data_IF_075620071994
#
_entry.id   IF_075620071994
#
_cell.length_a   1.000
_cell.length_b   1.000
_cell.length_c   1.000
_cell.angle_alpha   90.00
_cell.angle_beta   90.00
_cell.angle_gamma   90.00
#
_symmetry.space_group_name_H-M   'P 1'
#
loop_
_entity.id
_entity.type
_entity.pdbx_description
1 polymer ?
#
# COMPACT_ATOMS: atom_id res chain seq x y z
N UNK A 1 -13.20 -14.86 14.50
CA UNK A 1 -12.49 -15.72 14.00
C UNK A 1 -11.36 -15.81 15.64
N UNK A 2 -11.06 -17.23 15.86
CA UNK A 2 -9.93 -17.27 17.25
C UNK A 2 -9.11 -17.07 16.78
N UNK A 3 -8.35 -16.69 17.73
CA UNK A 3 -6.48 -16.18 17.74
C UNK A 3 -5.79 -17.30 18.41
N UNK A 4 -5.06 -18.05 18.49
CA UNK A 4 -4.37 -19.13 18.70
C UNK A 4 -2.81 -18.70 19.20
N UNK A 5 -2.26 -18.89 20.36
CA UNK A 5 -1.34 -19.35 20.75
C UNK A 5 -0.26 -19.98 19.86
N UNK A 6 0.89 -19.87 19.13
CA UNK A 6 2.21 -20.80 18.36
C UNK A 6 1.29 -22.31 18.63
N UNK A 7 1.18 -22.59 20.32
CA UNK A 7 1.18 -23.95 20.48
C UNK A 7 -0.26 -24.62 19.80
N UNK A 8 -0.92 -23.82 20.32
CA UNK A 8 -2.91 -23.99 19.78
C UNK A 8 -2.68 -23.92 18.37
N UNK A 9 -1.97 -23.15 17.65
CA UNK A 9 -2.29 -22.93 16.68
C UNK A 9 -2.21 -24.40 15.63
N UNK A 10 -0.54 -24.76 15.63
CA UNK A 10 -0.05 -26.59 15.38
C UNK A 10 -0.78 -27.32 15.75
N UNK A 11 -1.16 -27.66 17.18
CA UNK A 11 -2.37 -28.40 17.80
C UNK A 11 -3.10 -28.68 17.06
N UNK A 12 -4.04 -27.42 16.74
CA UNK A 12 -5.76 -27.37 16.27
C UNK A 12 -5.50 -27.48 14.66
N UNK A 13 -4.42 -27.04 13.90
CA UNK A 13 -4.04 -27.52 12.40
C UNK A 13 -4.01 -28.74 12.42
N UNK A 14 -2.96 -29.31 13.16
CA UNK A 14 -2.87 -30.78 13.25
C UNK A 14 -4.05 -31.48 13.24
N UNK A 15 -4.89 -31.29 14.45
CA UNK A 15 -6.09 -32.20 14.73
C UNK A 15 -7.42 -31.79 13.78
N UNK A 16 -7.64 -30.80 12.93
CA UNK A 16 -8.24 -30.35 11.85
C UNK A 16 -7.98 -31.34 10.64
N UNK A 17 -6.54 -31.88 10.35
CA UNK A 17 -6.39 -32.66 8.91
C UNK A 17 -5.74 -33.69 9.28
N UNK A 18 -6.27 -34.58 10.70
CA UNK A 18 -5.84 -35.84 11.27
C UNK A 18 -4.54 -35.88 11.02
N UNK A 19 -3.53 -35.12 11.71
CA UNK A 19 -1.60 -35.20 11.87
C UNK A 19 -1.74 -35.92 10.21
N UNK A 20 -2.21 -35.56 9.18
CA UNK A 20 -1.72 -35.48 7.61
C UNK A 20 -1.72 -34.51 6.80
N UNK A 21 -0.30 -34.79 5.83
CA UNK A 21 -0.66 -33.71 4.76
C UNK A 21 -1.81 -33.56 3.95
N UNK A 22 -2.45 -32.33 3.99
CA UNK A 22 -3.53 -32.32 3.37
C UNK A 22 -3.63 -32.24 1.68
N UNK A 23 -2.34 -32.93 1.16
CA UNK A 23 -2.16 -33.18 -0.09
C UNK A 23 -1.84 -34.60 -0.61
N UNK A 24 -1.02 -35.55 -0.12
CA UNK A 24 -0.97 -36.54 -0.10
C UNK A 24 -1.08 -37.62 0.91
N UNK A 25 -1.47 -37.48 2.16
CA UNK A 25 -1.99 -37.61 3.06
C UNK A 25 -0.80 -38.76 4.01
N UNK A 26 0.63 -38.44 4.03
CA UNK A 26 1.70 -38.65 4.81
C UNK A 26 1.43 -38.08 5.57
N UNK A 27 1.88 -38.29 6.72
CA UNK A 27 2.61 -37.48 8.02
C UNK A 27 2.43 -36.37 7.97
N UNK A 28 1.93 -35.18 8.19
CA UNK A 28 2.60 -33.61 8.56
C UNK A 28 3.45 -33.64 9.97
N UNK A 29 4.51 -32.57 8.88
CA UNK A 29 5.56 -32.31 9.48
C UNK A 29 5.74 -31.07 10.25
N UNK A 30 4.80 -29.86 9.80
CA UNK A 30 4.65 -28.72 10.11
C UNK A 30 3.39 -28.38 9.99
N UNK A 31 3.04 -26.82 10.61
CA UNK A 31 1.48 -26.44 10.85
C UNK A 31 2.14 -25.02 9.70
N UNK A 32 1.94 -25.38 8.76
CA UNK A 32 2.12 -24.06 7.18
C UNK A 32 1.08 -23.06 7.61
N UNK A 33 1.91 -22.10 7.43
CA UNK A 33 1.01 -21.03 7.46
C UNK A 33 0.36 -20.20 5.75
N UNK A 34 -0.53 -19.91 5.78
CA UNK A 34 -0.62 -20.12 3.97
C UNK A 34 -0.55 -19.16 3.52
N UNK A 35 -0.79 -17.71 4.08
CA UNK A 35 -0.56 -16.33 3.96
C UNK A 35 1.08 -16.59 5.18
N UNK A 36 1.75 -15.91 4.93
CA UNK A 36 2.90 -15.52 5.90
C UNK A 36 3.38 -14.66 6.94
N UNK A 37 3.31 -15.23 8.07
CA UNK A 37 2.88 -14.41 9.62
C UNK A 37 3.41 -13.11 9.89
N UNK A 38 4.28 -12.69 8.66
CA UNK A 38 5.10 -11.41 8.58
C UNK A 38 4.25 -10.45 8.33
N UNK A 39 3.35 -11.07 7.24
CA UNK A 39 2.61 -9.93 7.00
C UNK A 39 1.05 -9.76 7.70
N UNK A 40 1.30 -10.19 8.74
CA UNK A 40 0.22 -10.06 9.92
C UNK A 40 0.89 -9.12 11.15
N UNK A 41 1.18 -8.17 11.15
CA UNK A 41 1.64 -6.83 11.89
C UNK A 41 1.07 -6.06 12.78
N UNK A 42 -0.99 -6.32 13.19
CA UNK A 42 -1.75 -5.52 13.33
C UNK A 42 -1.70 -6.26 15.03
N UNK A 43 -1.70 -5.80 16.15
CA UNK A 43 -1.57 -5.69 16.94
C UNK A 43 -2.63 -7.14 17.69
N UNK A 44 -3.95 -6.81 16.88
CA UNK A 44 -4.74 -8.07 16.74
C UNK A 44 -4.45 -9.49 16.15
N UNK A 45 -3.36 -9.27 14.86
CA UNK A 45 -3.88 -10.16 14.11
C UNK A 45 -2.39 -11.35 14.71
N UNK A 46 -1.32 -10.98 15.85
CA UNK A 46 -0.47 -11.63 16.23
C UNK A 46 0.41 -12.79 15.68
N UNK A 47 0.40 -12.17 14.35
CA UNK A 47 1.62 -13.25 13.10
C UNK A 47 0.28 -14.04 12.84
N UNK A 48 -0.83 -14.01 12.53
CA UNK A 48 -1.21 -14.90 11.61
C UNK A 48 -1.73 -16.08 11.75
N UNK A 49 -1.90 -16.48 13.12
CA UNK A 49 -2.65 -17.53 14.14
C UNK A 49 -3.98 -17.99 14.12
N UNK A 50 -4.18 -18.05 12.93
CA UNK A 50 -5.92 -18.18 12.96
C UNK A 50 -6.11 -19.18 12.23
N UNK A 51 -6.52 -20.25 12.77
CA UNK A 51 -6.83 -21.52 12.20
C UNK A 51 -7.09 -22.12 10.57
N UNK A 52 -7.64 -20.66 10.18
CA UNK A 52 -8.17 -20.46 8.82
C UNK A 52 -7.06 -19.87 8.09
N UNK A 53 -5.63 -19.99 8.36
CA UNK A 53 -4.24 -19.55 7.73
C UNK A 53 -3.42 -20.51 7.89
N UNK A 54 -3.62 -21.99 8.77
CA UNK A 54 -2.42 -22.51 8.71
C UNK A 54 -3.24 -24.24 8.32
N UNK A 55 -2.37 -24.91 7.71
CA UNK A 55 -2.53 -26.50 6.79
C UNK A 55 -1.22 -27.29 7.51
N UNK A 56 -2.14 -28.34 7.58
CA UNK A 56 -0.53 -29.70 7.99
C UNK A 56 0.00 -30.27 7.12
N UNK A 57 1.59 -30.03 6.58
CA UNK A 57 2.06 -30.26 5.27
C UNK A 57 3.17 -31.14 5.56
N UNK A 58 3.65 -31.69 4.28
CA UNK A 58 4.58 -33.06 4.96
C UNK A 58 5.93 -31.98 4.19
N UNK A 59 7.00 -32.53 4.83
CA UNK A 59 8.21 -31.45 4.05
C UNK A 59 8.42 -31.40 2.38
N UNK A 60 7.49 -32.15 1.61
CA UNK A 60 7.73 -31.65 0.31
C UNK A 60 6.96 -30.47 -0.86
N UNK A 61 5.57 -30.83 0.30
CA UNK A 61 4.36 -30.17 -0.12
C UNK A 61 4.71 -28.78 0.80
N UNK A 62 5.59 -28.43 1.80
CA UNK A 62 6.12 -27.31 2.62
C UNK A 62 6.45 -26.69 1.91
N UNK A 63 7.58 -26.65 0.80
CA UNK A 63 8.06 -26.67 0.24
C UNK A 63 7.58 -25.71 -1.54
N UNK A 64 6.96 -26.98 -1.85
CA UNK A 64 5.54 -26.21 -3.17
C UNK A 64 5.26 -25.34 -2.76
N UNK A 65 4.80 -24.95 -0.98
CA UNK A 65 3.73 -23.87 -0.89
C UNK A 65 5.10 -22.64 -0.79
N UNK A 66 6.20 -22.91 -0.19
CA UNK A 66 7.12 -21.64 0.05
C UNK A 66 7.31 -21.30 -1.23
N UNK A 67 7.91 -22.16 -2.21
CA UNK A 67 8.42 -21.38 -3.74
C UNK A 67 6.87 -21.20 -4.46
N UNK A 68 5.71 -21.29 -4.16
CA UNK A 68 4.04 -20.89 -4.99
C UNK A 68 3.84 -21.73 -5.69
N UNK A 69 4.02 -22.58 -5.62
CA UNK A 69 3.68 -23.75 -7.34
C UNK A 69 2.39 -24.51 -6.60
N UNK A 70 2.42 -24.40 -5.42
CA UNK A 70 0.65 -24.56 -4.54
C UNK A 70 0.62 -23.26 -4.28
N UNK A 71 -0.63 -22.79 -4.94
CA UNK A 71 -1.53 -21.57 -4.68
C UNK A 71 -2.12 -21.60 -3.12
N UNK A 72 -2.02 -20.20 -2.63
CA UNK A 72 -2.85 -20.25 -1.24
C UNK A 72 -4.72 -20.88 -1.60
N UNK A 73 -5.22 -20.96 -2.58
CA UNK A 73 -6.28 -21.15 -2.99
C UNK A 73 -6.44 -22.65 -3.02
N UNK A 74 -5.26 -23.17 -3.26
CA UNK A 74 -4.96 -24.77 -3.66
C UNK A 74 -4.49 -25.27 -2.39
N UNK A 75 -4.49 -24.63 -1.46
CA UNK A 75 -3.92 -25.02 0.56
C UNK A 75 -5.16 -24.73 0.76
N UNK A 76 -6.02 -23.92 0.67
CA UNK A 76 -7.18 -23.60 1.19
C UNK A 76 -8.36 -24.50 1.02
N UNK A 77 -8.26 -24.64 -0.13
CA UNK A 77 -9.30 -26.00 -0.90
C UNK A 77 -8.82 -27.11 -0.41
N UNK A 78 -7.92 -27.82 -0.33
CA UNK A 78 -7.48 -28.84 0.23
C UNK A 78 -7.84 -28.87 1.73
N UNK A 79 -7.92 -27.81 3.10
CA UNK A 79 -8.01 -27.77 3.81
C UNK A 79 -9.63 -27.81 4.12
N UNK A 80 -10.09 -27.25 3.29
CA UNK A 80 -11.72 -27.48 3.21
C UNK A 80 -12.35 -25.73 3.84
N UNK A 81 -11.23 -24.73 3.91
CA UNK A 81 -11.11 -23.67 4.49
C UNK A 81 -12.19 -23.14 3.54
N UNK A 82 -13.29 -22.19 4.36
CA UNK A 82 -14.66 -21.58 3.76
C UNK A 82 -13.98 -19.68 3.93
N UNK A 83 -14.17 -19.66 5.03
CA UNK A 83 -13.37 -18.04 5.81
C UNK A 83 -12.35 -17.89 5.50
N UNK A 84 -11.91 -17.10 4.95
CA UNK A 84 -10.53 -16.36 4.49
C UNK A 84 -10.75 -15.41 5.50
N UNK A 85 -8.92 -15.61 5.97
CA UNK A 85 -8.49 -14.47 6.76
C UNK A 85 -7.19 -13.97 5.52
N UNK A 86 -7.04 -12.88 6.26
CA UNK A 86 -6.27 -11.56 5.33
C UNK A 86 -5.71 -11.32 6.38
N UNK A 87 -4.36 -10.12 6.03
CA UNK A 87 -4.00 -9.30 7.01
C UNK A 87 -4.62 -8.26 7.04
N UNK A 88 -4.59 -6.99 7.40
CA UNK A 88 -6.08 -6.10 7.75
C UNK A 88 -5.76 -5.15 6.81
N UNK A 89 -4.41 -5.08 5.93
CA UNK A 89 -4.11 -4.27 5.12
C UNK A 89 -4.33 -4.36 3.35
N UNK A 90 -4.66 -6.08 3.70
CA UNK A 90 -4.66 -6.64 2.50
C UNK A 90 -6.65 -6.90 2.10
N UNK A 91 -6.48 -6.91 0.46
CA UNK A 91 -8.27 -6.82 0.47
C UNK A 91 -8.55 -7.40 -0.14
N UNK A 92 -9.88 -8.11 -0.20
CA UNK A 92 -10.42 -9.53 -1.12
C UNK A 92 -10.27 -9.41 -2.36
N UNK A 93 -10.74 -8.53 -2.59
CA UNK A 93 -10.76 -7.65 -4.52
C UNK A 93 -9.14 -8.27 -5.50
N UNK A 94 -8.31 -8.50 -4.96
CA UNK A 94 -7.22 -8.91 -5.32
C UNK A 94 -6.47 -10.25 -4.63
N UNK A 95 -5.55 -11.21 -5.64
CA UNK A 95 -5.32 -12.33 -5.36
C UNK A 95 -3.80 -12.01 -5.34
N UNK A 96 -3.08 -12.98 -4.40
CA UNK A 96 -1.92 -12.89 -3.51
C UNK A 96 -1.49 -14.20 -3.29
N UNK A 97 -0.08 -14.35 -3.71
CA UNK A 97 0.81 -15.57 -3.18
C UNK A 97 0.75 -15.80 -1.60
N UNK A 98 1.66 -16.60 -1.02
CA UNK A 98 2.21 -16.86 0.27
C UNK A 98 2.59 -15.17 1.01
N UNK A 99 3.46 -14.59 -0.08
CA UNK A 99 4.93 -13.61 0.38
C UNK A 99 4.05 -12.15 0.24
N UNK A 100 2.43 -12.26 0.14
CA UNK A 100 1.52 -10.96 0.07
C UNK A 100 2.11 -10.24 -1.53
N UNK A 101 2.78 -11.07 -2.73
CA UNK A 101 2.86 -10.31 -3.80
C UNK A 101 1.36 -10.63 -4.28
N UNK A 102 0.58 -9.41 -5.30
CA UNK A 102 -0.12 -9.47 -5.88
C UNK A 102 0.12 -10.01 -7.51
N UNK A 103 -0.66 -11.28 -7.43
CA UNK A 103 -1.21 -11.39 -8.88
C UNK A 103 -1.90 -10.86 -10.08
N UNK A 104 -1.20 -10.86 -10.58
CA UNK A 104 -1.98 -9.85 -12.17
C UNK A 104 -2.37 -11.45 -13.10
N UNK A 105 -3.68 -10.61 -13.58
CA UNK A 105 -4.42 -11.17 -14.40
C UNK A 105 -3.62 -12.32 -16.10
N UNK A 106 -2.70 -11.69 -16.10
CA UNK A 106 -0.92 -12.40 -17.07
C UNK A 106 -0.33 -13.06 -16.22
N UNK A 107 -0.69 -13.55 -15.02
CA UNK A 107 0.26 -14.36 -14.45
C UNK A 107 1.64 -13.52 -13.81
N UNK A 108 2.08 -12.17 -13.92
CA UNK A 108 3.13 -12.24 -13.53
C UNK A 108 2.49 -11.23 -11.82
N UNK A 109 3.56 -10.90 -11.44
CA UNK A 109 3.16 -10.57 -9.89
C UNK A 109 3.70 -9.02 -9.71
N UNK A 110 3.29 -8.48 -8.67
CA UNK A 110 3.46 -6.84 -7.98
C UNK A 110 4.80 -7.16 -6.89
N UNK A 111 5.66 -6.27 -6.90
CA UNK A 111 6.49 -6.74 -5.83
C UNK A 111 6.05 -6.29 -4.58
N UNK A 112 5.45 -7.35 -3.13
CA UNK A 112 4.51 -6.80 -2.21
C UNK A 112 5.75 -6.80 -1.07
N UNK A 113 4.93 -6.54 0.18
CA UNK A 113 5.85 -6.26 1.44
C UNK A 113 7.04 -7.68 1.92
N UNK A 114 6.76 -8.49 1.52
CA UNK A 114 8.05 -9.42 2.13
C UNK A 114 8.71 -9.78 0.85
N UNK A 115 8.72 -9.11 -0.32
CA UNK A 115 9.57 -8.64 -1.69
C UNK A 115 10.98 -9.24 -1.16
N UNK A 116 11.49 -7.84 -0.24
CA UNK A 116 12.90 -7.75 -0.31
C UNK A 116 13.45 -9.19 1.00
N UNK A 117 11.94 -9.45 1.59
CA UNK A 117 12.40 -10.13 3.28
C UNK A 117 13.36 -11.60 2.68
N UNK A 118 14.74 -11.69 3.48
CA UNK A 118 15.87 -12.23 3.56
C UNK A 118 15.20 -14.14 3.05
N UNK A 119 13.78 -14.60 3.76
CA UNK A 119 13.25 -15.36 3.67
C UNK A 119 13.08 -15.88 2.13
N UNK A 120 12.17 -15.15 1.73
CA UNK A 120 11.41 -14.86 0.50
C UNK A 120 12.48 -15.07 -0.46
N UNK A 121 13.86 -14.03 -0.50
CA UNK A 121 14.45 -13.78 -1.64
C UNK A 121 15.32 -15.20 -1.81
N UNK A 122 15.81 -16.29 -0.38
CA UNK A 122 16.14 -17.35 -0.47
C UNK A 122 15.51 -18.33 -1.91
N UNK A 123 14.07 -18.09 -1.45
CA UNK A 123 13.58 -18.94 -2.10
C UNK A 123 13.30 -17.99 -3.76
N UNK A 124 13.27 -17.17 -4.16
CA UNK A 124 13.19 -16.55 -5.30
C UNK A 124 14.38 -16.63 -6.17
N UNK A 125 15.56 -17.05 -5.53
CA UNK A 125 17.14 -17.43 -6.01
C UNK A 125 17.10 -19.02 -6.39
N UNK A 126 16.40 -20.04 -5.09
CA UNK A 126 16.42 -21.20 -4.91
C UNK A 126 15.78 -21.59 -6.44
N UNK A 127 14.72 -21.20 -6.93
CA UNK A 127 14.02 -21.57 -7.55
C UNK A 127 13.31 -20.91 -8.98
N UNK A 128 14.50 -19.92 -8.95
CA UNK A 128 14.80 -18.64 -10.08
C UNK A 128 13.26 -18.22 -10.47
N UNK A 129 12.69 -17.30 -10.26
CA UNK A 129 10.94 -17.14 -9.52
C UNK A 129 10.78 -15.44 -10.39
N UNK A 130 12.06 -14.91 -10.48
CA UNK A 130 12.23 -13.96 -10.79
C UNK A 130 11.62 -12.93 -11.50
N UNK A 131 11.09 -14.12 -12.92
CA UNK A 131 11.24 -13.72 -14.04
C UNK A 131 9.59 -13.68 -14.13
N UNK A 132 8.93 -13.95 -12.65
CA UNK A 132 7.37 -13.80 -12.69
C UNK A 132 7.11 -12.38 -12.07
N UNK A 133 8.29 -11.88 -11.73
CA UNK A 133 8.14 -10.30 -11.06
C UNK A 133 7.56 -8.94 -12.12
N UNK A 134 7.34 -8.58 -12.03
CA UNK A 134 7.23 -6.64 -12.70
C UNK A 134 8.21 -6.43 -11.51
N UNK A 135 8.84 -5.10 -11.78
CA UNK A 135 9.49 -3.93 -11.11
C UNK A 135 8.60 -3.15 -10.58
N UNK A 136 7.06 -3.11 -10.97
CA UNK A 136 6.19 -2.29 -10.31
C UNK A 136 5.36 -2.75 -9.01
N UNK A 137 5.36 -1.65 -8.52
CA UNK A 137 4.41 -1.79 -7.23
C UNK A 137 3.52 -1.03 -6.86
N UNK A 138 2.39 -1.34 -6.44
CA UNK A 138 0.91 -0.81 -5.91
C UNK A 138 1.05 0.03 -4.97
N UNK A 139 0.94 1.41 -4.82
CA UNK A 139 0.92 2.35 -3.61
C UNK A 139 0.11 1.46 -2.55
N UNK A 140 0.76 1.62 -1.21
CA UNK A 140 0.03 1.34 0.47
C UNK A 140 -1.46 1.68 -0.03
N UNK A 141 -2.51 0.67 0.66
CA UNK A 141 -3.71 1.87 1.80
C UNK A 141 -3.18 2.44 2.68
N UNK A 142 -3.65 3.55 3.28
CA UNK A 142 -3.31 4.45 4.20
C UNK A 142 -4.39 4.34 5.00
N UNK A 143 -4.09 4.02 6.54
CA UNK A 143 -5.20 3.58 7.21
C UNK A 143 -5.58 5.14 8.15
N UNK A 144 -6.88 5.35 8.55
CA UNK A 144 -7.02 6.44 8.99
C UNK A 144 -6.61 6.65 10.35
N UNK A 145 -6.37 7.97 10.74
CA UNK A 145 -6.36 8.18 12.42
C UNK A 145 -7.09 7.70 13.35
N UNK A 146 -7.54 7.71 14.69
CA UNK A 146 -9.10 7.22 15.44
C UNK A 146 -9.40 8.34 15.29
N UNK A 147 -9.47 9.63 15.33
CA UNK A 147 -10.26 10.57 15.22
C UNK A 147 -10.30 10.90 14.08
N UNK A 148 -10.64 10.26 12.42
CA UNK A 148 -10.74 10.51 11.59
C UNK A 148 -12.53 10.33 11.24
N UNK A 149 -13.58 11.42 10.70
CA UNK A 149 -14.63 10.59 10.46
C UNK A 149 -15.17 10.47 8.82
N UNK A 150 -14.40 10.46 8.03
CA UNK A 150 -14.55 9.97 6.86
C UNK A 150 -14.59 8.95 6.27
N UNK A 151 -14.51 7.78 7.52
CA UNK A 151 -14.03 6.21 6.90
C UNK A 151 -15.65 5.25 6.56
N UNK A 152 -15.22 4.83 5.48
CA UNK A 152 -16.26 4.16 4.68
C UNK A 152 -16.30 2.48 5.46
N UNK A 153 -16.82 1.47 4.80
CA UNK A 153 -17.06 0.26 5.24
C UNK A 153 -15.49 -0.28 5.01
N UNK A 154 -14.61 -0.10 4.08
CA UNK A 154 -13.62 -0.06 3.64
C UNK A 154 -12.27 0.29 4.43
N UNK A 155 -12.44 0.70 4.46
CA UNK A 155 -11.21 1.70 5.50
C UNK A 155 -11.28 1.07 6.58
N UNK A 156 -9.53 1.04 7.37
CA UNK A 156 -9.16 1.04 8.75
C UNK A 156 -8.48 2.02 9.34
N UNK A 157 -9.13 2.22 10.65
CA UNK A 157 -8.68 2.81 11.88
C UNK A 157 -7.18 2.20 12.58
N UNK A 158 -6.49 2.98 12.58
CA UNK A 158 -5.39 2.85 13.21
C UNK A 158 -6.38 2.60 14.91
N UNK A 159 -5.87 1.67 15.79
CA UNK A 159 -6.30 2.33 17.21
C UNK A 159 -5.60 3.57 18.11
N UNK A 160 -5.00 3.28 18.47
CA UNK A 160 -3.93 4.80 18.75
C UNK A 160 -2.77 4.95 17.56
N UNK A 161 -2.73 6.10 18.00
CA UNK A 161 -0.84 6.91 17.16
C UNK A 161 -0.07 6.92 17.78
N UNK A 162 0.47 5.90 18.75
CA UNK A 162 1.65 5.39 20.02
C UNK A 162 2.88 5.24 18.75
N UNK A 163 2.86 4.83 17.54
CA UNK A 163 3.73 4.43 16.84
C UNK A 163 4.61 5.39 16.18
N UNK A 164 4.02 6.71 16.43
CA UNK A 164 3.91 8.14 16.46
C UNK A 164 5.24 9.21 17.29
N UNK A 165 4.57 8.68 18.59
CA UNK A 165 4.74 9.24 19.96
C UNK A 165 6.49 9.24 19.43
N UNK A 166 6.88 10.70 19.92
CA UNK A 166 8.57 11.35 19.87
C UNK A 166 9.31 10.90 18.65
N UNK A 167 8.48 11.04 17.60
CA UNK A 167 8.84 10.87 16.75
C UNK A 167 8.67 12.14 15.67
N UNK A 168 9.75 12.91 14.83
CA UNK A 168 9.53 13.82 13.42
C UNK A 168 8.31 13.38 12.49
N UNK A 169 7.31 13.79 12.42
CA UNK A 169 6.52 14.06 11.59
C UNK A 169 6.27 14.91 11.11
N UNK A 170 5.46 14.33 9.38
CA UNK A 170 5.44 15.44 8.38
C UNK A 170 3.88 15.15 8.25
N UNK A 171 3.00 16.18 8.59
CA UNK A 171 1.38 16.54 8.24
C UNK A 171 1.68 17.36 6.85
N UNK A 172 0.84 16.68 5.83
CA UNK A 172 0.81 17.22 4.76
C UNK A 172 -0.84 17.39 4.14
N UNK A 173 -1.17 18.23 3.07
CA UNK A 173 -2.41 18.13 3.10
C UNK A 173 -2.54 17.22 2.40
N UNK A 174 -3.76 16.75 2.29
CA UNK A 174 -4.50 15.53 1.70
C UNK A 174 -5.05 15.98 0.35
N UNK A 175 -4.53 16.62 -0.77
CA UNK A 175 -4.72 16.48 -2.23
C UNK A 175 -5.85 15.51 -2.80
N UNK A 176 -6.98 16.12 -3.51
CA UNK A 176 -8.16 14.90 -3.67
C UNK A 176 -7.76 14.93 -5.40
N UNK A 177 -7.42 14.33 -5.83
CA UNK A 177 -7.09 13.69 -6.92
C UNK A 177 -6.83 12.13 -7.68
N UNK A 178 -5.91 11.84 -8.37
CA UNK A 178 -5.44 10.27 -9.25
C UNK A 178 -3.96 10.16 -8.25
N UNK A 179 -4.13 9.20 -7.53
CA UNK A 179 -2.60 8.80 -6.57
C UNK A 179 -2.00 8.09 -8.24
N UNK A 180 -0.78 8.79 -8.04
CA UNK A 180 -0.02 8.72 -9.78
C UNK A 180 1.31 8.37 -9.09
N UNK A 181 2.05 7.07 -10.00
CA UNK A 181 3.24 6.83 -9.47
C UNK A 181 4.05 6.90 -10.81
N UNK A 182 5.36 7.30 -10.80
CA UNK A 182 6.17 7.47 -11.87
C UNK A 182 8.03 6.88 -11.75
N UNK A 183 8.07 6.05 -12.81
CA UNK A 183 9.22 5.22 -12.58
C UNK A 183 9.68 5.89 -14.36
N UNK A 184 11.36 5.28 -14.44
CA UNK A 184 12.01 5.48 -15.10
C UNK A 184 11.82 5.23 -16.85
N UNK A 185 10.80 4.06 -16.66
CA UNK A 185 10.13 3.53 -17.88
C UNK A 185 8.71 3.50 -17.76
N UNK A 186 7.77 3.80 -16.81
CA UNK A 186 6.64 3.43 -16.67
C UNK A 186 5.87 4.62 -16.15
N UNK A 187 4.74 5.26 -16.33
CA UNK A 187 3.60 5.68 -15.13
C UNK A 187 2.58 5.06 -14.84
N UNK A 188 1.93 4.61 -14.15
CA UNK A 188 0.94 4.46 -13.68
C UNK A 188 -0.06 5.02 -12.42
N UNK A 189 -1.39 4.88 -12.64
CA UNK A 189 -2.05 5.28 -11.69
C UNK A 189 -2.27 4.22 -10.45
N UNK A 190 -2.70 4.47 -9.61
CA UNK A 190 -3.06 3.26 -8.38
C UNK A 190 -2.97 1.74 -8.70
N UNK A 191 -3.88 1.68 -9.70
CA UNK A 191 -3.93 0.66 -10.14
C UNK A 191 -2.85 0.19 -11.79
N UNK A 192 -2.45 -1.27 -11.82
CA UNK A 192 -0.68 -1.20 -12.45
C UNK A 192 -1.64 -1.00 -13.92
N UNK A 193 -3.06 -1.42 -13.85
CA UNK A 193 -3.83 -1.88 -15.38
C UNK A 193 -4.73 -0.59 -15.45
N UNK A 194 -3.87 0.96 -15.67
CA UNK A 194 -4.45 1.97 -15.81
C UNK A 194 -5.08 2.02 -17.61
N UNK A 195 -6.55 2.24 -17.66
CA UNK A 195 -6.84 2.86 -19.09
C UNK A 195 -6.32 4.25 -19.72
N UNK A 196 -6.53 4.29 -20.66
CA UNK A 196 -6.13 5.62 -21.19
C UNK A 196 -7.16 6.52 -21.02
N UNK A 197 -7.44 7.77 -20.47
CA UNK A 197 -8.18 8.54 -20.21
C UNK A 197 -7.49 10.31 -20.09
N UNK A 198 -8.06 10.77 -21.33
CA UNK A 198 -7.97 12.53 -21.29
C UNK A 198 -7.22 12.92 -20.17
N UNK A 199 -7.60 12.82 -18.95
CA UNK A 199 -7.34 13.78 -17.56
C UNK A 199 -5.90 13.14 -17.48
N UNK A 200 -5.09 11.75 -17.35
CA UNK A 200 -4.18 11.53 -17.47
C UNK A 200 -3.06 12.03 -18.27
N UNK A 201 -3.12 12.34 -19.49
CA UNK A 201 -2.19 13.52 -20.88
C UNK A 201 -1.24 14.29 -20.13
N UNK A 202 -1.31 15.39 -19.17
CA UNK A 202 -0.65 15.84 -18.54
C UNK A 202 0.38 15.52 -17.64
N UNK A 203 0.00 14.37 -17.42
CA UNK A 203 1.05 13.73 -16.20
C UNK A 203 2.07 12.68 -16.86
N UNK A 204 1.55 12.31 -18.00
CA UNK A 204 2.20 11.65 -19.27
C UNK A 204 3.22 12.19 -19.80
N UNK A 205 2.93 13.91 -20.30
CA UNK A 205 3.99 14.72 -20.92
C UNK A 205 5.07 15.48 -19.70
N UNK A 206 4.52 15.44 -18.66
CA UNK A 206 5.41 15.70 -17.49
C UNK A 206 6.28 14.66 -16.93
N UNK A 207 5.76 13.33 -16.99
CA UNK A 207 6.51 12.23 -17.00
C UNK A 207 7.66 12.04 -18.01
N UNK A 208 7.22 12.06 -18.96
CA UNK A 208 8.57 12.43 -20.31
C UNK A 208 9.11 13.14 -20.46
N UNK A 209 9.31 14.13 -19.65
CA UNK A 209 10.15 15.74 -19.28
C UNK A 209 11.33 14.86 -18.27
N UNK A 210 10.78 14.03 -17.23
CA UNK A 210 12.02 13.54 -15.97
C UNK A 210 12.42 12.55 -16.19
N UNK A 211 11.60 11.21 -16.95
CA UNK A 211 11.31 9.93 -16.55
C UNK A 211 12.71 9.44 -17.08
N UNK A 212 14.20 10.03 -17.50
CA UNK A 212 15.35 9.67 -17.40
C UNK A 212 15.90 10.23 -16.39
N UNK A 213 15.83 10.64 -16.18
CA UNK A 213 16.40 11.47 -14.30
C UNK A 213 16.14 10.37 -13.31
N UNK A 214 15.21 9.79 -13.27
CA UNK A 214 14.06 8.80 -13.04
C UNK A 214 15.23 7.63 -12.38
N UNK A 215 16.26 7.60 -11.36
CA UNK A 215 17.33 5.87 -11.16
C UNK A 215 16.22 4.80 -11.22
N UNK A 216 17.30 3.70 -11.97
CA UNK A 216 15.87 2.61 -12.21
C UNK A 216 15.97 1.87 -10.91
N UNK A 217 14.29 1.96 -10.85
CA UNK A 217 14.00 1.24 -9.42
C UNK A 217 13.53 2.22 -8.50
N UNK A 218 13.71 2.92 -9.12
CA UNK A 218 13.27 4.35 -8.29
C UNK A 218 11.59 4.59 -8.45
N UNK A 219 10.98 4.78 -7.81
CA UNK A 219 9.22 5.07 -7.94
C UNK A 219 9.14 6.44 -6.98
N UNK A 220 8.58 7.03 -7.82
CA UNK A 220 8.14 8.93 -7.26
C UNK A 220 6.54 8.93 -6.71
N UNK A 221 5.94 8.69 -6.30
CA UNK A 221 4.66 8.58 -6.03
C UNK A 221 3.30 10.36 -5.74
N UNK A 222 2.67 10.68 -6.35
CA UNK A 222 2.36 12.08 -6.21
C UNK A 222 0.71 11.75 -6.44
N UNK A 223 0.08 12.62 -6.63
CA UNK A 223 -1.44 13.47 -6.83
C UNK A 223 -1.46 13.71 -8.07
N UNK A 224 -1.96 13.49 -9.41
CA UNK A 224 -2.38 14.05 -10.36
C UNK A 224 -4.07 14.92 -10.19
N UNK A 225 -3.86 16.44 -10.45
CA UNK A 225 -4.61 16.91 -10.16
C UNK A 225 -5.17 17.78 -11.21
N UNK A 226 -5.08 17.25 -12.39
CA UNK A 226 -5.33 17.27 -13.54
C UNK A 226 -7.41 17.96 -13.58
N UNK A 227 -7.60 16.84 -13.18
CA UNK A 227 -9.19 16.86 -13.34
C UNK A 227 -9.62 16.93 -11.91
N UNK A 228 -10.82 17.48 -12.01
CA UNK A 228 -11.68 17.51 -10.47
C UNK A 228 -12.43 16.48 -10.51
N UNK A 229 -12.46 16.23 -8.85
CA UNK A 229 -12.87 15.11 -8.48
C UNK A 229 -13.69 15.91 -7.35
N UNK A 230 -13.86 15.66 -5.87
CA UNK A 230 -14.61 16.29 -5.35
C UNK A 230 -14.53 17.32 -4.52
N UNK A 231 -13.10 18.10 -4.98
CA UNK A 231 -12.60 19.23 -4.48
C UNK A 231 -12.35 20.01 -5.95
N UNK A 232 -12.50 20.95 -6.17
CA UNK A 232 -12.57 22.34 -6.88
C UNK A 232 -11.32 23.05 -6.88
N UNK A 233 -9.86 22.72 -7.61
CA UNK A 233 -8.60 23.52 -7.61
C UNK A 233 -9.09 24.73 -8.30
N UNK A 234 -8.49 25.90 -7.98
CA UNK A 234 -8.51 27.40 -9.03
C UNK A 234 -7.35 27.69 -9.10
N UNK A 235 -6.21 27.48 -8.37
CA UNK A 235 -4.69 27.78 -8.05
C UNK A 235 -3.62 27.26 -7.63
N UNK A 236 -3.84 25.97 -8.14
CA UNK A 236 -2.66 25.08 -8.33
C UNK A 236 -1.07 25.32 -9.25
N UNK A 237 -0.38 25.20 -8.60
CA UNK A 237 1.28 25.14 -8.73
C UNK A 237 1.47 24.83 -9.80
N UNK A 238 0.88 23.22 -9.91
CA UNK A 238 1.32 22.26 -10.72
C UNK A 238 -0.21 21.28 -11.02
N UNK A 239 0.02 20.55 -11.83
CA UNK A 239 -1.06 19.35 -11.72
C UNK A 239 -0.32 17.97 -11.24
N UNK A 240 0.65 18.17 -10.58
CA UNK A 240 0.53 16.57 -10.18
C UNK A 240 1.93 17.14 -8.83
N UNK A 241 1.88 16.79 -7.57
CA UNK A 241 2.29 17.03 -6.37
C UNK A 241 2.53 15.92 -5.62
N UNK A 242 4.20 15.74 -5.91
CA UNK A 242 4.62 14.95 -5.17
C UNK A 242 4.25 15.04 -3.25
N UNK A 243 4.57 13.31 -2.76
CA UNK A 243 4.16 12.78 -1.60
C UNK A 243 5.59 12.00 -0.92
N UNK A 244 5.90 10.54 -1.75
CA UNK A 244 7.07 10.51 -1.63
C UNK A 244 7.63 9.73 -3.20
N UNK A 245 8.93 9.28 -2.83
CA UNK A 245 10.02 8.45 -3.09
C UNK A 245 10.33 7.59 -2.75
N UNK A 246 10.31 6.45 -3.51
CA UNK A 246 10.93 5.04 -2.65
C UNK A 246 12.40 4.33 -3.93
N UNK A 247 12.92 3.93 -3.43
CA UNK A 247 14.07 3.67 -3.73
C UNK A 247 14.03 2.20 -4.33
N UNK A 248 14.88 1.45 -4.97
CA UNK A 248 15.02 -0.04 -5.65
C UNK A 248 14.91 -1.12 -4.55
N UNK A 249 15.04 -1.04 -3.39
CA UNK A 249 14.69 -1.82 -2.29
C UNK A 249 13.24 -1.64 -1.51
N UNK A 250 12.33 -0.85 -2.44
CA UNK A 250 11.13 -0.75 -1.51
C UNK A 250 11.16 0.06 -0.44
N UNK A 251 12.31 1.31 -0.79
CA UNK A 251 12.17 1.44 0.82
C UNK A 251 11.86 3.29 0.12
N UNK A 252 10.86 3.90 1.72
CA UNK A 252 10.17 5.20 1.45
C UNK A 252 11.25 5.85 1.67
N UNK A 253 11.79 7.09 0.90
CA UNK A 253 12.96 7.90 1.11
C UNK A 253 12.61 8.85 2.16
N UNK A 254 13.70 9.11 3.47
CA UNK A 254 13.20 9.98 4.55
C UNK A 254 12.70 11.69 3.81
N UNK A 255 11.73 12.01 4.57
CA UNK A 255 11.07 13.58 3.55
C UNK A 255 12.43 14.55 3.21
N UNK A 256 13.47 14.43 4.21
CA UNK A 256 14.19 15.33 3.41
C UNK A 256 15.37 14.65 2.59
N UNK A 257 15.65 13.66 2.22
CA UNK A 257 16.05 13.24 0.87
C UNK A 257 14.62 13.75 -0.50
N UNK A 258 13.31 13.22 -0.10
CA UNK A 258 12.39 13.18 -0.83
C UNK A 258 12.14 15.20 -1.32
N UNK A 259 12.44 15.87 -0.17
CA UNK A 259 12.67 17.19 -0.75
C UNK A 259 13.61 17.79 -1.72
N UNK A 260 14.63 17.58 -1.41
CA UNK A 260 16.12 17.19 -2.28
C UNK A 260 15.95 16.88 -3.56
N UNK A 261 15.14 15.14 -4.00
CA UNK A 261 14.86 15.07 -4.89
C UNK A 261 13.51 15.72 -5.94
N UNK A 262 12.88 16.18 -4.95
CA UNK A 262 11.76 16.46 -5.97
C UNK A 262 12.16 17.96 -6.39
N UNK A 263 12.91 19.23 -5.38
CA UNK A 263 13.83 19.94 -6.30
C UNK A 263 14.80 19.94 -7.18
N UNK A 264 15.66 18.99 -7.71
CA UNK A 264 16.08 18.30 -8.35
C UNK A 264 15.28 17.86 -9.27
N UNK A 265 14.12 17.28 -9.44
CA UNK A 265 13.31 16.77 -10.70
C UNK A 265 12.00 17.70 -10.88
N UNK A 266 11.86 19.01 -10.13
CA UNK A 266 11.10 19.95 -10.69
C UNK A 266 9.97 19.94 -10.13
N UNK A 267 9.38 18.99 -9.42
CA UNK A 267 8.40 18.31 -8.74
C UNK A 267 7.78 19.17 -7.50
N UNK A 268 6.66 19.93 -7.78
CA UNK A 268 5.77 20.60 -6.79
C UNK A 268 5.76 19.63 -5.18
N UNK A 269 5.91 19.65 -4.46
CA UNK A 269 5.67 19.00 -3.16
C UNK A 269 3.86 19.23 -2.66
N UNK A 270 3.54 18.07 -2.01
CA UNK A 270 1.74 17.93 -1.28
C UNK A 270 2.11 19.51 -0.39
N UNK A 271 1.47 20.32 -0.09
CA UNK A 271 1.52 21.34 0.89
C UNK A 271 1.80 20.51 2.44
N UNK A 272 3.06 21.34 3.17
CA UNK A 272 2.99 20.66 4.66
C UNK A 272 2.24 21.83 5.54
N UNK A 273 1.58 21.27 6.29
CA UNK A 273 1.21 21.82 7.53
C UNK A 273 1.57 21.93 8.66
N UNK A 274 2.10 20.62 8.93
CA UNK A 274 3.05 20.54 10.27
C UNK A 274 4.36 19.73 9.93
N UNK A 275 5.39 20.59 10.66
CA UNK A 275 6.62 19.54 10.61
C UNK A 275 7.26 19.47 12.18
N UNK A 276 7.19 18.65 12.84
CA UNK A 276 7.96 18.67 14.51
C UNK A 276 7.61 17.32 14.86
N UNK A 277 8.18 17.33 16.09
CA UNK A 277 7.49 15.84 17.02
C UNK A 277 6.09 15.92 17.05
N UNK A 278 5.68 14.75 16.95
CA UNK A 278 4.36 14.34 17.23
C UNK A 278 3.89 14.52 18.38
N UNK A 279 2.66 15.60 18.34
CA UNK A 279 1.89 16.19 18.35
C UNK A 279 0.35 16.06 18.31
N UNK A 280 -0.23 14.71 19.03
CA UNK A 280 -1.96 14.98 18.72
C UNK A 280 -2.97 16.27 18.59
N UNK A 281 -2.34 16.75 19.47
CA UNK A 281 -3.70 18.14 19.86
C UNK A 281 -2.90 19.43 18.94
N UNK A 282 -1.99 19.56 18.20
CA UNK A 282 -1.78 20.55 17.33
C UNK A 282 -1.95 20.15 16.09
N UNK A 283 -1.88 18.94 15.65
CA UNK A 283 -2.32 18.11 14.59
C UNK A 283 -4.13 17.65 14.22
N UNK A 284 -4.29 17.34 15.48
CA UNK A 284 -6.36 17.62 15.01
C UNK A 284 -6.33 19.03 14.93
N UNK A 285 -5.87 20.37 15.22
CA UNK A 285 -6.08 21.48 15.21
C UNK A 285 -6.02 22.11 13.92
N UNK A 286 -5.01 21.23 12.86
CA UNK A 286 -4.41 21.29 11.17
C UNK A 286 -5.78 21.98 10.50
N UNK A 287 -7.05 20.78 10.70
CA UNK A 287 -8.13 20.50 10.17
C UNK A 287 -9.35 21.49 11.14
N UNK A 288 -10.34 22.11 10.45
CA UNK A 288 -11.46 22.44 11.24
C UNK A 288 -13.01 22.52 10.26
N UNK A 289 -13.98 22.81 10.51
CA UNK A 289 -15.09 22.88 9.71
C UNK A 289 -15.17 24.17 8.57
N UNK A 290 -14.25 25.14 8.75
CA UNK A 290 -14.16 26.15 7.66
C UNK A 290 -13.29 26.03 6.19
N UNK A 291 -12.19 24.50 6.79
CA UNK A 291 -12.01 24.12 5.53
C UNK A 291 -12.66 22.95 4.89
N UNK A 292 -13.92 22.73 5.38
CA UNK A 292 -14.59 21.57 4.75
C UNK A 292 -14.77 21.52 2.86
N UNK A 293 -14.70 22.88 2.08
CA UNK A 293 -14.87 22.75 0.76
C UNK A 293 -13.38 22.77 0.25
N UNK A 294 -12.53 22.98 1.11
CA UNK A 294 -11.42 22.95 0.18
C UNK A 294 -10.37 22.03 0.82
N UNK A 295 -10.69 21.14 1.41
CA UNK A 295 -9.36 19.98 2.10
C UNK A 295 -10.01 19.31 2.31
N UNK A 296 -9.67 18.15 1.57
CA UNK A 296 -10.29 16.29 2.21
C UNK A 296 -9.80 15.99 3.33
N UNK A 297 -8.47 16.90 3.87
CA UNK A 297 -8.19 15.99 5.01
C UNK A 297 -6.69 16.24 4.56
N UNK A 298 -5.76 15.73 5.69
CA UNK A 298 -4.30 15.31 6.01
C UNK A 298 -3.59 13.90 5.85
N UNK A 299 -2.66 13.72 5.73
CA UNK A 299 -1.85 12.49 5.64
C UNK A 299 -0.68 12.91 6.78
N UNK A 300 -0.44 12.14 7.99
CA UNK A 300 0.63 11.89 8.68
C UNK A 300 1.75 10.85 8.39
N UNK A 301 3.00 11.15 8.16
CA UNK A 301 4.14 10.30 7.96
C UNK A 301 5.08 10.63 8.95
N UNK A 302 6.13 9.45 9.05
CA UNK A 302 7.09 9.77 9.54
C UNK A 302 8.07 10.71 8.63
N UNK A 303 8.95 11.14 9.57
CA UNK A 303 9.96 12.09 8.56
C UNK A 303 11.20 11.26 8.47
N UNK A 304 11.62 9.79 9.12
CA UNK A 304 12.46 9.45 8.99
C UNK A 304 12.09 8.37 7.49
N UNK A 305 13.67 7.68 7.06
CA UNK A 305 13.11 6.74 6.31
C UNK A 305 12.52 5.67 6.72
N UNK A 306 11.80 4.43 5.83
CA UNK A 306 11.30 3.40 6.14
C UNK A 306 10.88 2.87 4.60
N UNK A 307 10.47 0.90 5.52
CA UNK A 307 10.53 -0.31 4.17
C UNK A 307 9.08 0.02 3.76
N UNK A 308 8.99 -0.33 2.82
CA UNK A 308 7.35 -0.94 2.51
C UNK A 308 6.30 -1.46 3.63
N UNK A 309 7.30 -2.76 4.02
CA UNK A 309 6.54 -3.53 4.79
C UNK A 309 5.98 -3.09 5.80
N UNK A 310 6.72 -1.72 6.76
CA UNK A 310 6.48 -1.21 7.64
C UNK A 310 5.45 0.12 7.58
N UNK A 311 4.85 0.37 6.19
CA UNK A 311 4.05 1.65 5.86
C UNK A 311 3.29 1.99 6.99
N UNK A 312 2.10 0.86 7.30
CA UNK A 312 1.49 1.31 8.23
C UNK A 312 1.42 1.69 9.55
N UNK A 313 3.05 1.48 9.98
CA UNK A 313 3.25 1.86 11.62
C UNK A 313 4.02 3.58 11.41
N UNK A 314 3.96 3.63 9.59
CA UNK A 314 4.77 5.26 9.87
C UNK A 314 3.98 6.47 9.04
N UNK A 315 2.45 5.50 8.32
CA UNK A 315 1.42 6.47 7.74
C UNK A 315 0.25 6.65 7.76
N UNK A 316 -0.32 7.81 8.33
CA UNK A 316 -2.09 7.85 8.78
C UNK A 316 -2.53 8.68 8.02
N UNK A 317 -4.02 8.86 7.65
CA UNK A 317 -4.67 9.99 6.86
C UNK A 317 -5.65 10.38 8.02
N UNK A 318 -6.00 11.35 7.64
CA UNK A 318 -7.75 12.23 8.08
C UNK A 318 -8.31 12.83 6.97
N UNK A 319 -9.75 12.64 7.14
CA UNK A 319 -10.64 12.61 5.72
C UNK A 319 -11.56 13.17 6.55
N UNK A 320 -11.91 14.21 6.38
CA UNK A 320 -13.39 15.19 6.73
C UNK A 320 -14.55 13.81 6.45
N UNK A 321 -15.96 14.30 7.16
CA UNK A 321 -16.79 13.49 6.59
C UNK A 321 -17.56 14.07 5.37
N UNK A 322 -18.40 13.11 4.81
CA UNK A 322 -18.99 13.25 3.64
C UNK A 322 -18.13 13.49 2.45
N UNK A 323 -16.60 13.17 2.85
CA UNK A 323 -16.19 13.07 1.46
C UNK A 323 -16.12 12.21 0.45
N UNK A 324 -16.92 12.33 -0.32
CA UNK A 324 -17.66 11.13 -1.36
C UNK A 324 -16.55 10.89 -2.11
N UNK A 325 -15.92 9.76 -2.51
CA UNK A 325 -14.53 9.20 -3.61
C UNK A 325 -16.42 8.75 -4.49
N UNK A 326 -16.62 9.58 -5.33
CA UNK A 326 -17.31 8.67 -7.08
C UNK A 326 -16.87 8.05 -7.40
N UNK A 327 -16.26 6.53 -6.83
CA UNK A 327 -15.07 6.06 -7.38
C UNK A 327 -15.64 5.13 -8.93
N UNK A 328 -16.94 5.61 -9.57
CA UNK A 328 -17.54 5.03 -11.16
C UNK A 328 -18.02 6.53 -11.86
N UNK A 329 -17.98 7.26 -11.12
CA UNK A 329 -18.73 8.64 -12.27
C UNK A 329 -17.95 9.62 -12.99
N UNK A 330 -17.08 9.70 -12.05
CA UNK A 330 -15.82 10.64 -12.24
C UNK A 330 -15.32 10.27 -14.38
N UNK A 331 -15.38 9.35 -14.42
CA UNK A 331 -14.74 8.97 -16.16
C UNK A 331 -16.11 9.04 -17.06
N UNK A 332 -16.86 9.15 -16.72
CA UNK A 332 -18.38 9.32 -17.29
C UNK A 332 -18.81 11.11 -17.16
N UNK A 333 -18.59 11.28 -16.17
CA UNK A 333 -19.07 13.08 -16.38
C UNK A 333 -18.43 13.90 -16.90
N UNK A 334 -18.54 14.61 -17.85
CA UNK A 334 -17.98 15.72 -18.31
C UNK A 334 -16.49 16.34 -17.64
N UNK A 335 -15.75 15.64 -17.74
CA UNK A 335 -14.04 16.16 -17.49
C UNK A 335 -14.28 17.55 -17.32
N UNK A 336 -13.99 18.05 -15.90
CA UNK A 336 -13.79 19.51 -15.72
C UNK A 336 -11.69 19.28 -14.76
N UNK A 337 -11.31 20.45 -15.79
CA UNK A 337 -10.09 20.79 -15.61
C UNK A 337 -9.92 21.91 -14.42
N UNK A 338 -9.07 21.04 -13.26
CA UNK A 338 -8.74 22.26 -12.23
C UNK A 338 -7.91 23.39 -13.19
N UNK A 339 -7.59 24.35 -12.49
CA UNK A 339 -6.89 25.53 -12.64
C UNK A 339 -5.40 25.56 -12.07
N UNK A 340 -4.44 26.41 -12.93
CA UNK A 340 -3.25 26.65 -12.09
C UNK A 340 -3.24 28.04 -11.65
N UNK A 341 -2.37 28.64 -11.01
CA UNK A 341 -2.35 29.77 -10.61
C UNK A 341 -2.09 30.54 -11.49
N UNK A 342 -2.19 31.98 -11.96
CA UNK A 342 -2.28 32.61 -12.23
C UNK A 342 -0.30 33.45 -12.74
N UNK A 343 0.13 32.66 -11.33
CA UNK A 343 1.46 33.40 -10.83
C UNK A 343 2.73 32.37 -11.50
N UNK A 344 2.72 32.07 -12.72
CA UNK A 344 3.51 31.18 -13.23
C UNK A 344 4.72 32.25 -13.96
N UNK A 345 5.38 32.62 -13.45
CA UNK A 345 6.99 33.40 -13.84
C UNK A 345 7.67 32.19 -14.07
N UNK A 346 7.37 32.07 -15.56
CA UNK A 346 8.57 31.45 -16.25
C UNK A 346 10.00 32.07 -16.26
N UNK A 347 10.63 31.90 -15.86
CA UNK A 347 12.65 31.72 -16.19
C UNK A 347 13.22 31.15 -16.35
#
# INVERSE_FOLDING_TARGET
>A
MMLLSRTEFKEHVFNRDNNKCVFCGEPAIDAHHIMDRKLFQGKVEQGGYFLSNGASICAEHHMLCENTSISVEEVRKACGIKEVVLPEHLTVDETYDKWGNIILSNGLRLRGELFYDDGFQNILKKYNLEHFFTEYVKYPRTFHAPWSPGCTSDDKKHPNMKQFVGKRVIVTEKLDGENSSLYNDKYHARSIDTDNHLSRSWIRQFHASIKYDIPKGYRICGENLFAKHSIEYNNLLSYFYGFSIWNEQNICLSWDDTMEWFSLLGITPVPILYDGIYDENLIKLLWNETKHDTMEGYVIRVAESFSYNSFINNVAKFVRTNHVQTDNHWKHDVLIQNKLSSLVIRD
#
